data_IF_639485824032
#
_entry.id   IF_639485824032
#
_cell.length_a   1.000
_cell.length_b   1.000
_cell.length_c   1.000
_cell.angle_alpha   90.00
_cell.angle_beta   90.00
_cell.angle_gamma   90.00
#
_symmetry.space_group_name_H-M   'P 1'
#
loop_
_entity.id
_entity.type
_entity.pdbx_description
1 polymer ?
#
# COMPACT_ATOMS: atom_id res chain seq x y z
N UNK A 1 30.59 3.91 -1.03
CA UNK A 1 29.51 5.04 -1.60
C UNK A 1 28.16 4.85 -0.75
N UNK A 2 27.82 6.23 -0.39
CA UNK A 2 26.38 6.29 -0.11
C UNK A 2 25.27 6.04 -0.69
N UNK A 3 24.54 5.09 -0.10
CA UNK A 3 23.21 4.80 -0.51
C UNK A 3 21.68 5.18 0.24
N UNK A 4 20.87 5.92 -0.29
CA UNK A 4 19.71 6.10 0.71
C UNK A 4 18.36 5.93 0.04
N UNK A 5 17.63 5.41 0.91
CA UNK A 5 15.98 5.84 0.00
C UNK A 5 15.00 6.59 0.21
N UNK A 6 14.48 7.29 -0.44
CA UNK A 6 13.52 8.65 -0.14
C UNK A 6 12.00 7.61 -0.46
N UNK A 7 10.81 8.26 0.56
CA UNK A 7 9.83 8.13 0.44
C UNK A 7 9.02 9.72 -0.47
N UNK A 8 9.10 9.41 -2.03
CA UNK A 8 8.31 10.20 -2.38
C UNK A 8 6.88 9.73 -2.25
N UNK A 9 6.23 10.35 -1.90
CA UNK A 9 4.81 10.44 -2.27
C UNK A 9 4.18 10.41 -4.02
N UNK A 10 4.95 9.43 -4.71
CA UNK A 10 4.72 9.78 -6.35
C UNK A 10 3.28 9.21 -6.60
N UNK A 11 2.64 10.02 -7.24
CA UNK A 11 1.02 9.97 -8.33
C UNK A 11 1.62 8.93 -8.85
N UNK A 12 1.65 7.57 -8.68
CA UNK A 12 1.76 6.70 -10.01
C UNK A 12 0.58 6.34 -10.77
N UNK A 13 0.29 6.76 -11.74
CA UNK A 13 -0.38 6.44 -12.93
C UNK A 13 -0.46 5.03 -13.57
N UNK A 14 0.12 3.92 -12.82
CA UNK A 14 0.37 2.81 -13.61
C UNK A 14 -1.12 2.13 -13.90
N UNK A 15 -1.75 2.16 -14.92
CA UNK A 15 -3.01 1.61 -15.74
C UNK A 15 -2.55 0.03 -15.68
N UNK A 16 -3.28 -0.86 -14.59
CA UNK A 16 -2.80 -2.49 -14.83
C UNK A 16 -3.28 -2.51 -16.71
N UNK A 17 -2.81 -4.00 -16.77
CA UNK A 17 -3.38 -4.18 -17.91
C UNK A 17 -4.75 -4.43 -17.81
N UNK A 18 -5.77 -5.01 -19.11
CA UNK A 18 -6.65 -5.42 -18.97
C UNK A 18 -7.32 -6.92 -18.76
N UNK A 19 -6.15 -7.89 -18.31
CA UNK A 19 -6.75 -9.22 -18.69
C UNK A 19 -6.23 -10.08 -17.08
N UNK A 20 -6.33 -9.59 -16.10
CA UNK A 20 -6.34 -9.93 -14.69
C UNK A 20 -6.46 -9.59 -13.91
N UNK A 21 -7.79 -9.05 -13.91
CA UNK A 21 -9.10 -8.69 -13.03
C UNK A 21 -9.84 -9.57 -12.11
N UNK A 22 -9.45 -10.66 -12.59
CA UNK A 22 -10.81 -11.87 -11.77
C UNK A 22 -10.20 -12.58 -10.36
N UNK A 23 -8.98 -11.82 -10.34
CA UNK A 23 -8.91 -11.86 -9.01
C UNK A 23 -9.35 -10.98 -8.09
N UNK A 24 -9.89 -9.87 -8.37
CA UNK A 24 -10.17 -8.48 -7.74
C UNK A 24 -11.60 -8.99 -7.53
N UNK A 25 -12.41 -9.67 -8.34
CA UNK A 25 -13.98 -10.29 -8.05
C UNK A 25 -13.92 -10.89 -6.71
N UNK A 26 -12.82 -11.67 -6.01
CA UNK A 26 -12.74 -12.44 -5.15
C UNK A 26 -11.66 -11.34 -3.70
N UNK A 27 -11.94 -10.38 -4.18
CA UNK A 27 -10.98 -9.58 -2.99
C UNK A 27 -12.43 -8.62 -1.94
N UNK A 28 -11.46 -8.48 -1.00
CA UNK A 28 -11.87 -7.22 -0.17
C UNK A 28 -11.31 -6.23 -0.27
N UNK A 29 -11.41 -4.57 0.32
CA UNK A 29 -10.58 -3.68 0.26
C UNK A 29 -11.06 -3.09 1.70
N UNK A 30 -9.89 -2.83 2.52
CA UNK A 30 -9.96 -2.35 3.81
C UNK A 30 -9.61 -0.86 4.17
N UNK A 31 -10.17 0.04 4.21
CA UNK A 31 -9.14 1.31 4.42
C UNK A 31 -8.51 1.32 6.01
N UNK A 32 -6.96 1.26 6.37
CA UNK A 32 -6.32 1.21 7.05
C UNK A 32 -6.93 2.08 8.39
N UNK A 33 -6.55 1.72 9.81
CA UNK A 33 -7.09 2.38 10.79
C UNK A 33 -5.44 2.86 11.29
N UNK A 34 -5.83 3.97 11.97
CA UNK A 34 -4.49 5.32 12.05
C UNK A 34 -3.69 4.98 12.64
N UNK A 35 -3.95 3.38 13.52
CA UNK A 35 -3.23 3.27 14.79
C UNK A 35 -2.40 2.58 14.17
N UNK A 36 -1.92 1.44 13.20
CA UNK A 36 -1.70 0.28 12.55
C UNK A 36 -0.48 0.22 12.15
N UNK A 37 0.34 -0.80 12.30
CA UNK A 37 1.97 -0.82 11.90
C UNK A 37 1.97 -1.53 10.63
N UNK A 38 1.87 -0.19 9.37
CA UNK A 38 2.21 -0.79 7.93
C UNK A 38 3.40 -1.90 8.07
N UNK A 39 4.44 -2.08 8.61
CA UNK A 39 5.37 -2.77 8.38
C UNK A 39 5.08 -4.38 8.71
N UNK A 40 4.40 -4.74 9.84
CA UNK A 40 3.45 -5.48 10.07
C UNK A 40 2.03 -6.08 9.54
N UNK A 41 1.77 -5.16 9.14
CA UNK A 41 -0.11 -5.51 8.50
C UNK A 41 -0.35 -6.82 7.93
N UNK A 42 0.47 -7.08 6.80
CA UNK A 42 0.68 -7.82 5.67
C UNK A 42 0.61 -8.75 6.44
N UNK A 43 1.96 -9.03 7.39
CA UNK A 43 2.05 -10.54 7.62
C UNK A 43 0.62 -11.14 8.78
N UNK A 44 0.15 -9.66 9.42
CA UNK A 44 -0.94 -9.93 11.21
C UNK A 44 -2.14 -10.54 10.07
N UNK A 45 -2.76 -9.63 9.04
CA UNK A 45 -4.15 -9.98 7.82
C UNK A 45 -3.82 -11.10 7.32
N UNK A 46 -2.67 -11.60 7.14
CA UNK A 46 -1.99 -13.37 6.00
C UNK A 46 -2.52 -14.33 7.35
N UNK A 47 -2.08 -14.11 8.36
CA UNK A 47 -2.08 -14.59 10.02
C UNK A 47 -3.63 -15.05 10.35
N UNK A 48 -3.92 -13.58 10.59
CA UNK A 48 -5.34 -13.65 10.92
C UNK A 48 -7.15 -14.54 9.95
N UNK A 49 -6.46 -14.26 9.11
CA UNK A 49 -7.82 -14.51 7.61
C UNK A 49 -7.43 -15.54 7.18
N UNK A 50 -8.48 -16.55 7.42
CA UNK A 50 -7.99 -17.95 7.16
C UNK A 50 -8.67 -17.85 5.34
N UNK A 51 -7.66 -18.32 4.86
CA UNK A 51 -7.86 -18.59 2.98
C UNK A 51 -7.50 -17.08 2.50
N UNK A 52 -7.23 -15.97 2.96
CA UNK A 52 -6.46 -15.15 2.57
C UNK A 52 -5.26 -15.94 1.67
N UNK A 53 -5.41 -15.41 0.37
CA UNK A 53 -3.66 -15.73 -0.42
C UNK A 53 -3.04 -14.76 -1.06
N UNK A 54 -3.64 -13.46 -0.28
CA UNK A 54 -2.57 -12.62 -1.10
C UNK A 54 -3.47 -10.92 -0.18
N UNK A 55 -2.23 -10.21 0.31
CA UNK A 55 -2.32 -8.94 0.49
C UNK A 55 -1.50 -7.85 -0.33
N UNK A 56 -1.95 -6.51 -0.19
CA UNK A 56 -1.21 -5.70 -1.32
C UNK A 56 -1.84 -4.36 -1.18
N UNK A 57 -0.84 -3.49 -0.54
CA UNK A 57 -1.61 -2.32 -0.30
C UNK A 57 -2.19 -1.57 -1.66
N UNK A 58 -2.93 -0.79 -1.39
CA UNK A 58 -3.60 0.21 -2.53
C UNK A 58 -3.74 1.60 -2.29
N UNK A 59 -2.27 2.22 -2.38
CA UNK A 59 -1.74 3.33 -1.98
C UNK A 59 -1.68 3.22 -0.57
N UNK A 60 -1.76 4.61 0.40
CA UNK A 60 -1.30 4.67 1.67
C UNK A 60 -2.22 3.74 2.93
N UNK A 61 -3.48 4.96 2.61
CA UNK A 61 -4.75 4.61 3.20
C UNK A 61 -5.55 3.55 3.07
N UNK A 62 -4.98 2.75 2.18
CA UNK A 62 -6.13 1.37 1.45
C UNK A 62 -4.95 -0.15 1.67
N UNK A 63 -5.68 -1.22 1.77
CA UNK A 63 -5.20 -2.48 1.62
C UNK A 63 -6.28 -3.35 0.92
N UNK A 64 -5.36 -4.17 -0.34
CA UNK A 64 -6.87 -5.38 -1.41
C UNK A 64 -6.24 -6.83 -0.21
N UNK A 65 -6.81 -7.24 0.24
CA UNK A 65 -6.97 -8.56 0.61
C UNK A 65 -7.57 -9.53 0.11
N UNK A 66 -7.35 -10.63 -1.13
CA UNK A 66 -7.45 -11.67 -2.22
C UNK A 66 -7.87 -12.83 -1.24
N UNK A 67 -8.94 -13.79 -1.92
CA UNK A 67 -8.95 -15.17 -1.22
C UNK A 67 -9.03 -16.10 -2.24
N UNK A 68 -9.09 -17.19 -2.02
CA UNK A 68 -8.80 -17.55 -2.77
C UNK A 68 -10.09 -18.24 -4.03
N UNK A 69 -11.42 -18.08 -3.63
CA UNK A 69 -12.61 -18.35 -3.80
C UNK A 69 -13.40 -16.91 -3.52
N UNK A 70 -14.68 -16.87 -4.22
CA UNK A 70 -15.66 -15.48 -3.63
C UNK A 70 -16.14 -16.19 -2.61
N UNK A 71 -17.03 -17.32 -2.52
CA UNK A 71 -17.14 -17.57 -1.10
C UNK A 71 -16.92 -17.62 0.03
N UNK A 72 -15.66 -17.72 0.03
CA UNK A 72 -14.71 -17.77 1.33
C UNK A 72 -14.97 -15.83 1.76
N UNK A 73 -14.54 -15.05 0.72
CA UNK A 73 -14.21 -13.53 1.00
C UNK A 73 -15.88 -12.79 1.22
N UNK A 74 -16.83 -13.56 0.84
CA UNK A 74 -18.26 -13.37 1.51
C UNK A 74 -18.28 -13.73 2.94
N UNK A 75 -18.10 -14.62 3.33
CA UNK A 75 -18.19 -15.30 4.65
C UNK A 75 -17.30 -14.28 5.39
N UNK A 76 -15.87 -14.39 4.87
CA UNK A 76 -15.04 -13.19 5.98
C UNK A 76 -15.67 -11.89 6.14
N UNK A 77 -16.51 -11.18 5.00
CA UNK A 77 -17.14 -10.24 5.40
C UNK A 77 -18.61 -10.22 5.93
N UNK A 78 -19.08 -11.11 5.90
CA UNK A 78 -20.48 -11.48 6.93
C UNK A 78 -19.90 -11.70 8.44
N UNK A 79 -18.40 -12.55 8.54
CA UNK A 79 -17.92 -13.10 9.87
C UNK A 79 -16.93 -11.65 10.01
N UNK A 80 -16.56 -10.44 9.43
CA UNK A 80 -15.88 -9.69 10.12
C UNK A 80 -16.20 -9.16 11.34
N UNK A 81 -16.88 -9.64 12.23
CA UNK A 81 -16.57 -9.80 13.54
C UNK A 81 -14.95 -10.05 14.42
N UNK A 82 -14.85 -8.96 14.68
CA UNK A 82 -13.45 -8.42 15.25
C UNK A 82 -11.79 -8.71 14.52
N UNK A 83 -11.70 -9.80 13.85
CA UNK A 83 -10.15 -9.87 13.18
C UNK A 83 -9.80 -8.64 12.63
N UNK A 84 -10.63 -8.63 11.72
CA UNK A 84 -10.57 -7.04 10.79
C UNK A 84 -10.65 -6.06 11.21
N UNK A 85 -11.67 -5.69 11.57
CA UNK A 85 -12.01 -4.42 12.58
C UNK A 85 -10.93 -3.87 13.61
N UNK A 86 -9.80 -4.96 13.83
CA UNK A 86 -8.35 -4.33 14.85
C UNK A 86 -7.82 -3.51 13.52
N UNK A 87 -7.94 -3.28 12.30
CA UNK A 87 -6.73 -3.51 11.52
C UNK A 87 -7.11 -2.32 10.70
N UNK A 88 -8.71 -2.41 10.31
CA UNK A 88 -9.83 -1.76 9.41
C UNK A 88 -10.51 -1.59 9.58
N UNK A 89 -10.50 0.17 9.96
CA UNK A 89 -11.93 1.38 9.67
C UNK A 89 -12.51 0.78 8.93
N UNK A 90 -12.54 0.44 7.79
CA UNK A 90 -13.62 -0.60 6.78
C UNK A 90 -13.28 -1.21 6.07
N UNK A 91 -14.29 -1.86 5.65
CA UNK A 91 -13.86 -2.92 4.75
C UNK A 91 -15.03 -3.62 3.96
N UNK A 92 -14.68 -3.47 2.88
CA UNK A 92 -15.85 -3.86 1.51
C UNK A 92 -15.42 -4.37 0.44
N UNK A 93 -16.81 -4.78 -0.34
CA UNK A 93 -15.84 -6.09 -1.68
C UNK A 93 -15.34 -4.88 -2.97
N UNK A 94 -14.53 -5.25 -3.40
CA UNK A 94 -14.12 -4.51 -4.71
C UNK A 94 -14.89 -4.12 -5.04
N UNK A 95 -14.93 -3.04 -5.82
CA UNK A 95 -15.28 -2.50 -7.34
C UNK A 95 -14.92 -1.83 -8.29
N UNK A 96 -15.03 -1.91 -9.12
CA UNK A 96 -14.21 -1.18 -10.19
C UNK A 96 -14.28 0.07 -10.24
N UNK A 97 -14.90 1.04 -9.80
CA UNK A 97 -14.86 2.26 -8.93
C UNK A 97 -13.65 2.57 -8.09
N UNK A 98 -13.57 1.60 -7.27
CA UNK A 98 -12.35 1.61 -6.32
C UNK A 98 -10.88 1.88 -6.92
N UNK A 99 -10.19 2.73 -6.66
CA UNK A 99 -8.89 3.40 -7.31
C UNK A 99 -8.41 3.58 -6.35
N UNK A 100 -6.99 3.72 -5.68
CA UNK A 100 -5.72 4.20 -4.54
C UNK A 100 -5.97 5.45 -4.75
N UNK A 101 -6.46 6.51 -3.41
CA UNK A 101 -6.89 7.47 -3.85
C UNK A 101 -5.35 8.31 -3.24
N UNK A 102 -4.58 7.38 -2.91
CA UNK A 102 -3.23 8.20 -2.43
C UNK A 102 -1.87 7.05 -2.64
N UNK A 103 -1.21 7.23 -3.51
CA UNK A 103 -0.21 6.09 -3.72
C UNK A 103 1.46 6.77 -3.62
N UNK A 104 1.95 6.34 -2.92
CA UNK A 104 3.10 6.54 -2.37
C UNK A 104 4.44 5.58 -2.50
N UNK A 105 5.51 5.73 -3.16
CA UNK A 105 6.51 5.12 -3.64
C UNK A 105 7.81 4.98 -3.08
N UNK A 106 8.04 4.38 -2.41
CA UNK A 106 9.92 4.35 -2.16
C UNK A 106 10.70 4.77 -3.57
N UNK A 107 11.48 5.84 -3.89
CA UNK A 107 12.51 6.08 -4.60
C UNK A 107 14.01 5.66 -3.75
N UNK A 108 14.65 5.00 -4.69
CA UNK A 108 15.99 4.53 -4.53
C UNK A 108 17.01 6.37 -5.17
N UNK A 109 17.44 7.10 -4.80
CA UNK A 109 18.21 8.45 -4.99
C UNK A 109 19.70 7.80 -5.12
N UNK A 110 20.21 7.52 -5.83
CA UNK A 110 22.18 6.84 -5.69
C UNK A 110 22.87 8.36 -6.75
N UNK A 111 24.10 8.15 -5.81
CA UNK A 111 25.15 8.89 -6.46
C UNK A 111 24.55 10.38 -6.13
N UNK A 112 23.79 10.61 -5.08
CA UNK A 112 23.93 12.17 -5.09
C UNK A 112 24.74 12.44 -3.99
N UNK A 113 25.30 13.81 -4.10
CA UNK A 113 26.42 14.47 -3.43
C UNK A 113 26.07 14.40 -1.82
N UNK A 114 26.81 14.65 -1.07
CA UNK A 114 26.80 14.91 0.40
C UNK A 114 25.90 16.07 0.73
N UNK A 115 26.17 17.53 0.07
CA UNK A 115 25.86 18.49 -0.04
C UNK A 115 24.15 18.67 -0.52
N UNK A 116 24.25 17.75 -2.11
CA UNK A 116 22.62 17.50 -2.00
C UNK A 116 21.85 16.85 -1.04
N UNK A 117 22.37 15.93 -0.02
CA UNK A 117 21.67 15.61 0.73
C UNK A 117 20.81 16.31 2.10
N UNK A 118 19.87 17.25 1.63
CA UNK A 118 18.93 17.99 1.92
C UNK A 118 17.23 18.19 1.47
N UNK A 119 16.15 18.23 2.14
CA UNK A 119 14.53 18.42 2.12
C UNK A 119 14.65 18.78 0.84
N UNK A 120 14.92 20.41 0.28
CA UNK A 120 14.56 21.26 -0.58
C UNK A 120 15.91 20.74 -1.88
N UNK A 121 16.81 19.56 -2.09
CA UNK A 121 17.49 19.24 -3.18
C UNK A 121 16.43 17.88 -3.74
N UNK A 122 16.33 17.25 -2.31
CA UNK A 122 15.89 16.01 -3.05
C UNK A 122 14.26 16.04 -3.34
N UNK A 123 13.21 17.07 -3.31
CA UNK A 123 11.86 17.40 -3.19
C UNK A 123 12.24 18.01 -4.55
N UNK A 124 12.95 18.93 -4.78
CA UNK A 124 13.18 19.62 -6.12
C UNK A 124 13.25 18.50 -7.17
N UNK A 125 14.30 17.21 -6.68
CA UNK A 125 14.06 16.18 -8.10
C UNK A 125 13.07 15.78 -7.84
N UNK A 126 12.24 15.47 -7.30
CA UNK A 126 11.13 14.63 -7.20
C UNK A 126 9.48 15.40 -7.11
N UNK A 127 10.09 16.43 -7.58
CA UNK A 127 8.45 17.65 -7.48
C UNK A 127 7.60 17.09 -8.98
N UNK A 128 8.21 16.82 -9.57
CA UNK A 128 7.31 16.65 -11.12
C UNK A 128 7.11 14.83 -11.22
N UNK A 129 7.21 14.21 -10.18
CA UNK A 129 6.35 13.38 -10.05
C UNK A 129 5.08 13.03 -8.86
N UNK A 130 5.45 13.69 -7.78
CA UNK A 130 4.78 13.91 -6.65
C UNK A 130 5.48 14.84 -5.89
N UNK A 131 4.49 14.73 -4.22
CA UNK A 131 5.17 15.20 -3.18
C UNK A 131 6.01 14.38 -2.51
N UNK A 132 7.07 14.83 -1.99
CA UNK A 132 7.66 14.79 -0.95
C UNK A 132 6.92 14.46 0.21
N UNK A 133 6.86 13.17 0.76
CA UNK A 133 6.37 13.14 2.43
C UNK A 133 7.48 12.74 3.60
N UNK A 134 8.38 12.50 3.05
CA UNK A 134 9.71 12.13 3.56
C UNK A 134 11.21 11.27 3.11
N UNK A 135 12.18 11.15 3.54
CA UNK A 135 13.37 10.28 3.06
C UNK A 135 13.73 10.25 4.25
N UNK A 136 14.31 9.03 4.10
CA UNK A 136 15.29 7.73 5.17
C UNK A 136 16.74 7.89 4.27
N UNK A 137 18.03 8.67 5.31
CA UNK A 137 19.28 8.07 4.82
C UNK A 137 19.69 6.92 5.65
N UNK A 138 19.97 6.11 4.70
CA UNK A 138 20.61 5.00 5.06
C UNK A 138 22.01 5.11 5.05
N UNK A 139 22.51 4.91 6.18
CA UNK A 139 24.09 4.74 6.68
C UNK A 139 24.46 3.62 6.38
N UNK A 140 25.40 3.09 5.40
CA UNK A 140 25.98 2.06 5.16
C UNK A 140 27.71 2.00 5.49
#
# INVERSE_FOLDING_TARGET
>A
MAKAKVVAGIRLIRAMPKDDKEWLLRSLVGSIATEVDYAQLEHMVLKTVKKAIGFRFLGASQAVITFTDRETMEKELINSSSALANYFSSIKPWKREVKAVDRFAWVSILGLSLIGWNDRCIESMVKDAGKMIGYDILQV
#
